data_IF_847705446669
#
_entry.id   IF_847705446669
#
_cell.length_a   1.000
_cell.length_b   1.000
_cell.length_c   1.000
_cell.angle_alpha   90.00
_cell.angle_beta   90.00
_cell.angle_gamma   90.00
#
_symmetry.space_group_name_H-M   'P 1'
#
loop_
_entity.id
_entity.type
_entity.pdbx_description
1 polymer ?
#
# COMPACT_ATOMS: atom_id res chain seq x y z
N UNK A 1 31.91 39.54 27.05
CA UNK A 1 32.16 37.87 26.35
C UNK A 1 31.79 36.97 26.40
N UNK A 2 29.81 37.55 26.50
CA UNK A 2 29.23 35.51 26.38
C UNK A 2 28.25 35.75 25.06
N UNK A 3 27.99 36.63 24.66
CA UNK A 3 26.87 37.24 23.59
C UNK A 3 27.59 36.40 22.38
N UNK A 4 28.50 36.66 22.06
CA UNK A 4 29.20 36.67 20.70
C UNK A 4 29.25 34.70 20.88
N UNK A 5 29.41 34.00 21.59
CA UNK A 5 29.53 32.49 21.75
C UNK A 5 28.57 31.94 21.32
N UNK A 6 27.50 32.33 22.31
CA UNK A 6 25.75 32.26 22.36
C UNK A 6 25.55 31.93 20.53
N UNK A 7 25.70 33.15 19.89
CA UNK A 7 25.29 33.75 18.56
C UNK A 7 26.05 32.25 17.57
N UNK A 8 27.06 32.28 18.05
CA UNK A 8 28.42 31.19 17.26
C UNK A 8 27.53 29.97 16.94
N UNK A 9 27.29 29.46 18.73
CA UNK A 9 26.48 27.88 18.44
C UNK A 9 25.24 27.86 18.04
N UNK A 10 24.20 29.16 18.21
CA UNK A 10 22.90 29.19 17.61
C UNK A 10 22.77 28.46 15.75
N UNK A 11 24.10 29.48 15.33
CA UNK A 11 24.45 29.55 13.97
C UNK A 11 24.97 28.11 13.45
N UNK A 12 25.66 27.17 14.69
CA UNK A 12 25.97 26.20 14.06
C UNK A 12 25.26 25.39 14.55
N UNK A 13 24.25 25.26 15.00
CA UNK A 13 23.04 24.40 15.50
C UNK A 13 21.85 24.39 14.26
N UNK A 14 22.14 25.85 13.81
CA UNK A 14 21.03 25.66 12.60
C UNK A 14 21.70 25.77 11.44
N UNK A 15 22.71 24.95 11.39
CA UNK A 15 23.63 24.76 9.78
C UNK A 15 23.31 23.29 10.03
N UNK A 16 23.85 22.40 10.85
CA UNK A 16 23.49 21.36 11.08
C UNK A 16 22.22 20.87 10.78
N UNK A 17 21.40 21.27 12.03
CA UNK A 17 19.74 21.16 11.45
C UNK A 17 19.47 21.21 10.11
N UNK A 18 19.25 22.38 9.15
CA UNK A 18 19.59 22.45 7.88
C UNK A 18 20.28 21.13 6.76
N UNK A 19 21.40 21.03 7.19
CA UNK A 19 22.19 20.44 6.50
C UNK A 19 21.43 18.94 6.53
N UNK A 20 21.35 18.61 7.89
CA UNK A 20 20.86 16.82 8.04
C UNK A 20 19.07 16.65 7.72
N UNK A 21 18.44 17.79 7.48
CA UNK A 21 17.33 18.08 6.76
C UNK A 21 17.12 17.95 5.68
N UNK A 22 18.07 18.66 4.50
CA UNK A 22 18.23 18.51 3.23
C UNK A 22 19.07 17.14 2.80
N UNK A 23 19.94 16.46 3.49
CA UNK A 23 20.21 15.32 3.35
C UNK A 23 19.21 14.13 3.91
N UNK A 24 18.34 14.07 4.81
CA UNK A 24 16.98 13.28 4.82
C UNK A 24 16.30 13.57 3.56
N UNK A 25 15.42 14.91 3.30
CA UNK A 25 14.89 15.35 2.15
C UNK A 25 15.21 14.75 0.54
N UNK A 26 16.07 14.81 0.64
CA UNK A 26 17.48 14.29 -0.54
C UNK A 26 17.33 12.63 -0.65
N UNK A 27 17.49 12.25 0.10
CA UNK A 27 17.49 10.74 0.34
C UNK A 27 16.07 10.21 0.43
N UNK A 28 14.95 10.90 0.93
CA UNK A 28 13.76 10.58 0.64
C UNK A 28 13.06 10.80 -0.89
N UNK A 29 13.46 11.63 -1.42
CA UNK A 29 13.01 11.67 -2.90
C UNK A 29 13.81 10.68 -3.78
N UNK A 30 15.10 10.58 -3.49
CA UNK A 30 15.28 9.47 -4.69
C UNK A 30 15.35 8.02 -4.26
N UNK A 31 14.46 7.91 -2.67
CA UNK A 31 13.97 6.15 -2.49
C UNK A 31 13.00 6.42 -2.53
N UNK A 32 11.96 7.24 -2.23
CA UNK A 32 10.50 7.11 -2.69
C UNK A 32 9.79 6.90 -3.87
N UNK A 33 10.59 6.85 -5.05
CA UNK A 33 10.31 6.31 -6.62
C UNK A 33 10.78 4.77 -6.50
N UNK A 34 12.14 4.63 -5.97
CA UNK A 34 12.08 2.69 -6.02
C UNK A 34 11.46 2.36 -4.87
N UNK A 35 11.03 2.73 -4.04
CA UNK A 35 9.85 2.20 -3.31
C UNK A 35 8.69 1.87 -3.72
N UNK A 36 7.98 3.09 -4.28
CA UNK A 36 6.90 2.71 -5.32
C UNK A 36 7.06 1.86 -6.31
N UNK A 37 7.89 1.52 -7.02
CA UNK A 37 8.17 0.54 -7.86
C UNK A 37 8.04 -0.81 -7.86
N UNK A 38 8.90 -1.21 -6.41
CA UNK A 38 8.82 -2.31 -5.69
C UNK A 38 7.77 -2.61 -5.41
N UNK A 39 6.71 -1.88 -4.22
CA UNK A 39 5.86 -1.89 -3.53
C UNK A 39 4.41 -2.54 -4.82
N UNK A 40 5.15 -1.81 -6.35
CA UNK A 40 3.87 -1.91 -7.33
C UNK A 40 3.95 -3.44 -8.21
N UNK A 41 5.39 -3.59 -8.12
CA UNK A 41 5.90 -4.93 -8.69
C UNK A 41 5.70 -6.43 -7.88
N UNK A 42 5.71 -5.96 -6.70
CA UNK A 42 5.07 -6.98 -5.50
C UNK A 42 3.56 -7.26 -5.32
N UNK A 43 2.69 -5.92 -5.84
CA UNK A 43 1.26 -6.32 -5.87
C UNK A 43 1.22 -7.06 -7.16
N UNK A 44 1.62 -6.49 -8.06
CA UNK A 44 1.72 -7.20 -9.41
C UNK A 44 1.72 -8.55 -9.48
N UNK A 45 2.82 -8.92 -8.81
CA UNK A 45 2.68 -10.14 -8.53
C UNK A 45 2.07 -10.86 -7.46
N UNK A 46 1.57 -10.56 -6.65
CA UNK A 46 0.64 -10.86 -5.93
C UNK A 46 -0.86 -11.34 -6.44
N UNK A 47 -1.22 -10.05 -7.61
CA UNK A 47 -2.64 -10.14 -8.30
C UNK A 47 -2.31 -11.09 -9.04
N UNK A 48 -0.61 -11.77 -9.95
CA UNK A 48 -1.07 -13.21 -10.73
C UNK A 48 -1.06 -14.42 -9.85
N UNK A 49 -0.54 -14.24 -8.20
CA UNK A 49 -0.71 -15.55 -7.35
C UNK A 49 -2.15 -15.72 -6.86
N UNK A 50 -3.23 -14.30 -7.37
CA UNK A 50 -4.45 -15.11 -6.86
C UNK A 50 -5.70 -15.35 -8.11
N UNK A 51 -4.95 -14.63 -9.40
CA UNK A 51 -5.88 -14.49 -10.41
C UNK A 51 -4.51 -15.03 -11.82
N UNK A 52 -4.52 -15.60 -12.78
CA UNK A 52 -3.77 -15.68 -13.88
C UNK A 52 -4.44 -15.00 -15.02
N UNK A 53 -4.13 -13.62 -14.56
CA UNK A 53 -4.40 -12.32 -15.00
C UNK A 53 -3.81 -11.94 -15.73
N UNK A 54 -3.71 -10.97 -17.19
CA UNK A 54 -2.76 -10.55 -17.98
C UNK A 54 -2.45 -8.95 -17.90
N UNK A 55 -3.90 -8.82 -17.44
CA UNK A 55 -4.07 -7.20 -17.30
C UNK A 55 -5.22 -6.54 -15.56
N UNK A 56 -4.58 -5.77 -15.54
CA UNK A 56 -5.65 -5.33 -14.07
C UNK A 56 -5.55 -3.62 -14.66
N UNK A 57 -6.95 -3.25 -14.60
CA UNK A 57 -7.57 -2.38 -14.49
C UNK A 57 -7.92 -1.47 -13.48
N UNK A 58 -6.71 -0.83 -13.00
CA UNK A 58 -6.72 -0.34 -11.40
C UNK A 58 -7.92 0.71 -11.41
N UNK A 59 -8.23 1.66 -12.44
CA UNK A 59 -9.49 2.50 -12.58
C UNK A 59 -10.55 2.26 -12.13
N UNK A 60 -11.00 0.90 -13.25
CA UNK A 60 -12.08 0.58 -13.54
C UNK A 60 -13.18 0.42 -12.27
N UNK A 61 -12.95 0.38 -11.13
CA UNK A 61 -13.63 -0.23 -9.69
C UNK A 61 -13.42 1.11 -9.07
N UNK A 62 -12.26 2.01 -9.20
CA UNK A 62 -12.21 2.95 -7.56
C UNK A 62 -13.19 3.90 -7.69
N UNK A 63 -14.36 4.21 -8.68
CA UNK A 63 -15.53 4.81 -8.55
C UNK A 63 -16.46 4.15 -7.76
N UNK A 64 -16.57 2.83 -7.89
CA UNK A 64 -17.93 1.91 -7.66
C UNK A 64 -17.05 1.73 -6.39
N UNK A 65 -15.81 1.43 -6.02
CA UNK A 65 -15.38 1.46 -4.70
C UNK A 65 -16.01 2.54 -3.48
N UNK A 66 -15.66 3.78 -3.96
CA UNK A 66 -15.66 5.12 -3.27
C UNK A 66 -17.32 5.14 -2.85
N UNK A 67 -18.06 4.93 -4.00
CA UNK A 67 -19.31 4.79 -3.86
C UNK A 67 -20.22 3.72 -3.06
N UNK A 68 -19.87 2.24 -3.12
CA UNK A 68 -19.55 1.73 -2.48
C UNK A 68 -19.69 1.33 -0.30
N UNK A 69 -18.55 2.41 -0.44
CA UNK A 69 -17.99 3.14 1.05
C UNK A 69 -18.96 4.28 1.31
N UNK A 70 -19.47 4.91 0.52
CA UNK A 70 -20.12 6.09 0.93
C UNK A 70 -21.91 5.71 1.27
N UNK A 71 -22.18 4.68 0.43
CA UNK A 71 -23.77 4.43 0.50
C UNK A 71 -23.63 3.36 1.25
N UNK A 72 -22.86 2.98 2.15
CA UNK A 72 -22.68 1.90 2.90
C UNK A 72 -22.36 0.41 3.06
N UNK A 73 -22.80 0.12 1.10
CA UNK A 73 -22.62 -1.39 1.09
C UNK A 73 -21.58 -2.16 1.32
N UNK A 74 -20.14 -1.14 1.52
CA UNK A 74 -19.38 -1.93 2.08
C UNK A 74 -19.28 -1.24 3.57
N UNK A 75 -19.27 -1.92 4.42
CA UNK A 75 -19.17 -1.63 5.95
C UNK A 75 -17.98 -1.49 6.48
N UNK A 76 -17.57 -0.16 6.62
CA UNK A 76 -16.23 0.22 7.85
C UNK A 76 -16.06 -0.68 8.76
N UNK A 77 -16.90 -1.12 9.04
CA UNK A 77 -17.49 -2.06 10.59
C UNK A 77 -17.07 -3.68 10.37
N UNK A 78 -16.00 -4.21 10.03
CA UNK A 78 -15.49 -5.55 9.68
C UNK A 78 -14.58 -5.66 10.51
N UNK A 79 -14.72 -5.89 11.69
CA UNK A 79 -13.46 -5.77 12.76
C UNK A 79 -11.87 -5.01 12.48
N UNK A 80 -12.47 -3.69 11.88
CA UNK A 80 -11.31 -3.14 11.62
C UNK A 80 -10.72 -3.37 10.72
N UNK A 81 -10.93 -3.82 9.32
CA UNK A 81 -10.58 -4.56 8.20
C UNK A 81 -10.83 -2.84 7.55
N UNK A 82 -9.95 -2.26 6.71
CA UNK A 82 -10.27 -1.49 5.26
C UNK A 82 -10.14 -2.08 3.91
N UNK A 83 -11.03 -1.80 3.04
CA UNK A 83 -10.76 -1.86 1.65
C UNK A 83 -10.27 -1.01 0.78
N UNK A 84 -8.62 -1.37 0.45
CA UNK A 84 -7.90 -0.54 -0.37
C UNK A 84 -8.08 -0.36 -1.64
N UNK A 85 -8.38 -1.22 -2.17
CA UNK A 85 -8.61 -1.13 -3.61
C UNK A 85 -9.33 -2.62 -4.33
N UNK A 86 -10.03 -2.29 -5.36
CA UNK A 86 -10.80 -3.65 -6.17
C UNK A 86 -10.37 -3.34 -7.73
N UNK A 87 -10.19 -4.37 -8.50
CA UNK A 87 -9.85 -4.18 -9.62
C UNK A 87 -10.15 -5.31 -10.27
N UNK A 88 -10.78 -5.18 -11.26
CA UNK A 88 -11.08 -6.34 -12.78
C UNK A 88 -9.84 -7.01 -13.17
N UNK A 89 -9.96 -8.41 -12.93
CA UNK A 89 -9.01 -9.49 -13.28
C UNK A 89 -9.46 -9.36 -14.79
N UNK A 90 -8.90 -9.30 -16.45
CA UNK A 90 -9.24 -9.45 -18.12
C UNK A 90 -8.16 -10.48 -18.28
N UNK A 91 -8.82 -11.70 -18.92
CA UNK A 91 -7.83 -11.75 -19.59
C UNK A 91 -6.82 -11.37 -21.01
N UNK A 92 -6.47 -12.46 -21.54
CA UNK A 92 -5.58 -12.18 -23.00
C UNK A 92 -6.51 -11.26 -23.64
N UNK A 93 -7.53 -11.71 -23.40
CA UNK A 93 -9.02 -11.04 -24.74
C UNK A 93 -9.25 -9.85 -24.23
N UNK A 94 -9.05 -8.94 -23.03
CA UNK A 94 -9.87 -8.37 -22.08
C UNK A 94 -11.04 -8.35 -22.03
N UNK A 95 -11.36 -9.95 -21.77
CA UNK A 95 -12.42 -10.33 -21.07
C UNK A 95 -12.39 -10.19 -19.43
N UNK A 96 -13.50 -9.86 -18.71
CA UNK A 96 -13.62 -9.91 -16.97
C UNK A 96 -13.89 -11.43 -16.43
N UNK A 97 -12.42 -12.07 -16.21
CA UNK A 97 -12.19 -13.01 -15.70
C UNK A 97 -12.59 -13.30 -13.84
N UNK A 98 -12.79 -12.17 -13.74
CA UNK A 98 -12.85 -11.94 -12.07
C UNK A 98 -12.72 -10.93 -11.47
N UNK A 99 -12.32 -10.55 -10.08
CA UNK A 99 -12.07 -9.39 -9.60
C UNK A 99 -10.60 -9.41 -8.55
N UNK A 100 -10.30 -8.87 -8.52
CA UNK A 100 -8.94 -8.94 -7.45
C UNK A 100 -8.99 -7.54 -6.50
N UNK A 101 -9.17 -8.05 -5.05
CA UNK A 101 -9.45 -6.89 -4.19
C UNK A 101 -8.51 -7.18 -3.24
N UNK A 102 -8.09 -6.04 -2.83
CA UNK A 102 -6.41 -5.68 -1.53
C UNK A 102 -7.33 -4.78 -0.82
N UNK A 103 -6.71 -5.46 0.31
CA UNK A 103 -7.56 -4.82 1.92
C UNK A 103 -6.41 -5.03 2.48
N UNK A 104 -6.81 -4.16 4.02
CA UNK A 104 -5.43 -4.15 5.31
C UNK A 104 -6.65 -4.50 6.92
N UNK A 105 -6.01 -4.85 7.26
CA UNK A 105 -6.28 -4.98 9.00
C UNK A 105 -5.25 -4.86 9.73
N UNK A 106 -5.66 -4.55 10.70
CA UNK A 106 -4.23 -3.90 11.97
C UNK A 106 -3.76 -5.41 12.82
N UNK A 107 -2.70 -5.71 12.49
CA UNK A 107 -1.71 -6.75 12.89
C UNK A 107 -1.21 -6.15 14.18
N UNK A 108 -0.26 -7.49 14.97
CA UNK A 108 0.14 -6.57 16.24
C UNK A 108 1.64 -6.05 16.01
N UNK A 109 2.12 -6.57 14.71
CA UNK A 109 3.35 -5.60 14.58
C UNK A 109 3.16 -4.75 13.39
N UNK A 110 2.10 -4.36 12.80
CA UNK A 110 1.75 -3.30 11.65
C UNK A 110 0.58 -4.16 11.48
N UNK A 111 0.21 -3.14 10.03
CA UNK A 111 -0.87 -2.89 8.77
C UNK A 111 -0.68 -4.59 8.34
N UNK A 112 -1.26 -5.26 8.25
CA UNK A 112 -0.92 -6.72 7.40
C UNK A 112 -2.39 -6.58 6.32
N UNK A 113 -1.74 -6.33 4.98
CA UNK A 113 -1.99 -6.20 3.31
C UNK A 113 -2.11 -7.35 3.09
N UNK A 114 -3.54 -8.11 2.62
CA UNK A 114 -3.91 -8.99 1.84
C UNK A 114 -4.59 -9.04 0.50
N UNK A 115 -4.28 -9.64 -0.35
CA UNK A 115 -4.82 -9.64 -2.01
C UNK A 115 -5.73 -10.98 -2.05
N UNK A 116 -6.52 -10.86 -2.96
CA UNK A 116 -8.30 -11.77 -2.84
C UNK A 116 -8.64 -11.69 -4.21
N UNK A 117 -8.43 -12.63 -4.76
CA UNK A 117 -9.22 -13.35 -6.36
C UNK A 117 -10.35 -13.79 -6.26
N UNK A 118 -11.44 -12.70 -6.38
CA UNK A 118 -12.70 -13.38 -6.32
C UNK A 118 -13.15 -13.35 -7.91
N UNK A 119 -13.65 -15.00 -7.96
CA UNK A 119 -14.35 -15.22 -9.54
C UNK A 119 -15.77 -14.82 -9.73
N UNK A 120 -16.32 -14.48 -10.68
CA UNK A 120 -17.21 -14.16 -11.57
C UNK A 120 -18.68 -14.75 -10.29
N UNK A 121 -18.41 -16.00 -9.70
CA UNK A 121 -19.45 -16.76 -9.40
C UNK A 121 -19.47 -16.35 -7.82
N UNK A 122 -18.48 -15.74 -7.24
CA UNK A 122 -18.33 -14.93 -5.88
C UNK A 122 -17.79 -16.27 -5.14
N UNK A 123 -16.71 -16.69 -5.49
CA UNK A 123 -16.15 -17.87 -4.60
C UNK A 123 -14.23 -17.14 -4.74
N UNK A 124 -13.59 -17.31 -4.07
CA UNK A 124 -12.52 -17.21 -3.33
C UNK A 124 -11.65 -18.16 -4.64
N UNK A 125 -10.82 -17.78 -5.52
CA UNK A 125 -9.64 -17.77 -6.15
C UNK A 125 -8.24 -18.29 -5.39
N UNK A 126 -8.10 -17.59 -4.95
CA UNK A 126 -6.69 -17.22 -4.44
C UNK A 126 -6.03 -16.09 -3.37
N UNK A 127 -5.72 -16.23 -2.32
CA UNK A 127 -5.16 -15.19 -1.33
C UNK A 127 -3.53 -14.87 -2.11
N UNK A 128 -2.60 -14.10 -1.59
CA UNK A 128 -1.70 -13.69 -1.28
C UNK A 128 -1.59 -12.73 -0.61
N UNK A 129 -0.01 -12.39 -0.03
CA UNK A 129 0.56 -11.35 0.98
C UNK A 129 1.35 -10.56 0.16
N UNK A 130 1.11 -9.37 -0.14
CA UNK A 130 2.06 -8.31 -1.02
C UNK A 130 3.49 -7.98 -0.16
N UNK A 131 2.90 -8.26 1.23
CA UNK A 131 4.70 -7.77 2.14
C UNK A 131 4.43 -8.46 2.37
N UNK A 132 5.63 -8.47 2.86
CA UNK A 132 6.00 -9.26 4.49
C UNK A 132 5.57 -8.96 5.38
N UNK A 133 5.20 -9.96 6.29
CA UNK A 133 4.07 -10.07 7.69
C UNK A 133 4.53 -9.25 8.25
N UNK A 134 4.34 -8.06 9.54
CA UNK A 134 4.97 -7.18 10.08
C UNK A 134 4.57 -8.41 11.60
N UNK A 135 4.74 -9.26 11.36
CA UNK A 135 4.26 -10.23 12.76
C UNK A 135 5.46 -11.13 13.03
N UNK A 136 5.21 -11.23 14.46
CA UNK A 136 6.35 -12.47 15.23
C UNK A 136 6.62 -13.55 14.37
N UNK A 137 7.76 -14.16 13.64
CA UNK A 137 8.10 -15.27 13.33
C UNK A 137 7.35 -16.40 13.87
N UNK A 138 6.44 -17.10 13.30
CA UNK A 138 6.03 -18.46 14.23
C UNK A 138 4.33 -18.02 14.84
N UNK A 139 4.08 -16.68 15.14
CA UNK A 139 3.07 -16.23 15.18
C UNK A 139 1.72 -16.25 14.05
N UNK A 140 2.61 -15.96 13.19
CA UNK A 140 1.59 -15.03 12.32
C UNK A 140 0.76 -16.37 11.01
#
# INVERSE_FOLDING_TARGET
MKKDSFVKDAIVLTAITLVSGLLLGGVYGLTKQRIYEANMASTIESYHKVMDAESDDEESLADALEKAKTDGTVSADNGGAELLSAVAAKDAGGEAIGYIVKGQAAGYGGNVIVVVGVTPDLKVSGISFPETLPETAGLG
#
